data_IF_866599686211
#
_entry.id   IF_866599686211
#
_cell.length_a   1.000
_cell.length_b   1.000
_cell.length_c   1.000
_cell.angle_alpha   90.00
_cell.angle_beta   90.00
_cell.angle_gamma   90.00
#
_symmetry.space_group_name_H-M   'P 1'
#
loop_
_entity.id
_entity.type
_entity.pdbx_description
1 polymer ?
#
# COMPACT_ATOMS: atom_id res chain seq x y z
N UNK A 1 10.12 5.61 0.41
CA UNK A 1 9.70 4.64 1.56
C UNK A 1 8.36 5.15 2.87
N UNK A 2 7.26 6.39 2.91
CA UNK A 2 6.50 6.29 3.69
C UNK A 2 5.60 5.28 3.15
N UNK A 3 5.04 5.69 1.88
CA UNK A 3 3.93 4.56 1.05
C UNK A 3 4.21 2.72 1.81
N UNK A 4 5.57 2.67 1.66
CA UNK A 4 6.24 1.39 1.87
C UNK A 4 5.76 0.79 3.36
N UNK A 5 5.75 1.83 4.58
CA UNK A 5 5.91 1.77 5.52
C UNK A 5 4.19 1.78 6.22
N UNK A 6 3.65 2.16 5.42
CA UNK A 6 1.94 2.59 5.66
C UNK A 6 1.22 0.84 4.98
N UNK A 7 1.79 0.37 3.83
CA UNK A 7 1.79 -0.56 3.67
C UNK A 7 1.76 -1.87 4.38
N UNK A 8 2.81 -1.47 4.79
CA UNK A 8 3.16 -3.06 6.26
C UNK A 8 3.12 -2.61 7.56
N UNK A 9 2.24 -1.85 7.46
CA UNK A 9 1.89 -1.70 8.83
C UNK A 9 0.41 -1.70 9.16
N UNK A 10 -0.23 -2.02 7.50
CA UNK A 10 -1.26 -1.91 7.25
C UNK A 10 -2.37 -0.88 8.47
N UNK A 11 -2.06 0.46 7.79
CA UNK A 11 -2.81 1.40 8.89
C UNK A 11 -4.01 1.81 7.99
N UNK A 12 -4.74 1.65 9.00
CA UNK A 12 -6.47 2.02 8.33
C UNK A 12 -6.82 3.35 9.48
N UNK A 13 -7.42 4.17 8.88
CA UNK A 13 -8.06 5.10 10.12
C UNK A 13 -9.23 4.52 10.17
N UNK A 14 -10.00 5.58 11.37
CA UNK A 14 -11.36 5.11 11.73
C UNK A 14 -12.54 5.31 10.74
N UNK A 15 -13.28 4.36 10.71
CA UNK A 15 -14.76 4.14 10.05
C UNK A 15 -15.35 4.84 10.07
N UNK A 16 -15.31 6.61 9.82
CA UNK A 16 -16.03 7.36 10.07
C UNK A 16 -17.72 7.63 9.05
N UNK A 17 -18.82 8.02 9.72
CA UNK A 17 -19.89 7.95 8.70
C UNK A 17 -19.91 8.69 6.99
N UNK A 18 -19.21 9.68 7.50
CA UNK A 18 -18.01 9.83 5.97
C UNK A 18 -17.58 8.99 5.00
N UNK A 19 -16.96 7.60 5.79
CA UNK A 19 -15.97 7.09 4.98
C UNK A 19 -17.36 6.02 4.61
N UNK A 20 -18.10 5.34 5.66
CA UNK A 20 -19.33 4.75 5.26
C UNK A 20 -20.29 5.73 3.74
N UNK A 21 -20.08 7.03 3.42
CA UNK A 21 -21.01 7.42 2.20
C UNK A 21 -19.63 7.58 1.70
N UNK A 22 -18.87 7.33 1.28
CA UNK A 22 -17.86 7.74 0.29
C UNK A 22 -17.57 5.63 -0.28
N UNK A 23 -18.27 5.16 0.80
CA UNK A 23 -17.71 3.63 -0.08
C UNK A 23 -18.77 3.24 -0.79
N UNK A 24 -20.32 3.89 -0.88
CA UNK A 24 -21.64 4.10 -1.46
C UNK A 24 -21.70 4.94 -2.51
N UNK A 25 -21.00 5.82 -2.55
CA UNK A 25 -20.48 7.10 -3.65
C UNK A 25 -19.63 7.06 -5.05
N UNK A 26 -18.16 6.03 -4.22
CA UNK A 26 -17.06 6.07 -5.44
C UNK A 26 -17.39 4.63 -5.92
N UNK A 27 -18.15 3.70 -5.34
CA UNK A 27 -17.99 2.46 -6.12
C UNK A 27 -19.39 2.49 -6.65
N UNK A 28 -19.53 1.90 -8.06
CA UNK A 28 -20.53 1.21 -8.68
C UNK A 28 -21.26 -0.26 -8.40
N UNK A 29 -20.52 -0.90 -7.66
CA UNK A 29 -21.04 -2.22 -7.21
C UNK A 29 -20.54 -2.10 -5.32
N UNK A 30 -21.34 -2.82 -5.14
CA UNK A 30 -21.46 -3.03 -3.43
C UNK A 30 -19.92 -3.24 -2.96
N UNK A 31 -19.73 -2.09 -1.95
CA UNK A 31 -18.21 -2.33 -1.26
C UNK A 31 -17.89 -3.55 -0.73
N UNK A 32 -18.91 -4.43 -0.52
CA UNK A 32 -18.61 -5.75 0.44
C UNK A 32 -19.25 -6.62 -0.34
N UNK A 33 -18.94 -6.46 -1.80
CA UNK A 33 -18.97 -7.25 -2.70
C UNK A 33 -17.69 -7.45 -3.79
N UNK A 34 -17.17 -6.50 -3.80
CA UNK A 34 -15.65 -5.92 -4.07
C UNK A 34 -14.77 -6.90 -4.16
N UNK A 35 -14.41 -7.98 -5.20
CA UNK A 35 -13.12 -8.56 -5.38
C UNK A 35 -11.75 -7.59 -5.28
N UNK A 36 -11.11 -6.90 -4.11
CA UNK A 36 -9.58 -6.35 -3.78
C UNK A 36 -9.14 -7.08 -4.33
N UNK A 37 -8.77 -8.57 -4.93
CA UNK A 37 -7.27 -9.18 -5.55
C UNK A 37 -7.26 -9.05 -7.20
N UNK A 38 -9.18 -8.99 -7.56
CA UNK A 38 -9.13 -8.73 -8.99
C UNK A 38 -8.66 -6.85 -9.30
N UNK A 39 -9.01 -6.48 -8.30
CA UNK A 39 -8.83 -4.73 -8.75
C UNK A 39 -7.34 -4.46 -8.21
N UNK A 40 -6.54 -5.02 -8.12
CA UNK A 40 -4.89 -4.83 -8.39
C UNK A 40 -4.33 -4.52 -9.72
N UNK A 41 -4.84 -4.95 -10.53
CA UNK A 41 -4.65 -4.76 -11.85
C UNK A 41 -5.50 -4.07 -12.56
N UNK A 42 -6.55 -3.26 -12.44
CA UNK A 42 -7.73 -2.54 -12.77
C UNK A 42 -7.49 -0.95 -12.81
N UNK A 43 -7.15 -0.79 -14.32
CA UNK A 43 -6.69 0.72 -14.27
C UNK A 43 -7.56 1.42 -15.63
N UNK A 44 -8.47 2.47 -15.80
CA UNK A 44 -9.06 2.90 -16.79
C UNK A 44 -7.81 2.91 -18.06
N UNK A 45 -8.47 2.55 -18.99
CA UNK A 45 -7.55 2.80 -20.18
C UNK A 45 -6.88 4.20 -20.95
N UNK A 46 -7.92 5.10 -20.54
CA UNK A 46 -7.42 6.40 -20.64
C UNK A 46 -6.39 6.56 -19.75
N UNK A 47 -5.91 7.00 -18.24
CA UNK A 47 -5.30 6.62 -17.60
C UNK A 47 -4.41 6.22 -17.66
N UNK A 48 -4.10 5.14 -18.07
CA UNK A 48 -2.83 3.81 -18.61
C UNK A 48 -2.14 4.68 -19.60
N UNK A 49 -1.20 5.61 -18.85
CA UNK A 49 -0.34 5.81 -19.94
C UNK A 49 0.89 5.04 -19.94
N UNK A 50 1.12 4.62 -18.89
CA UNK A 50 2.62 3.31 -19.08
C UNK A 50 1.68 1.84 -18.86
N UNK A 51 1.49 1.17 -20.28
CA UNK A 51 1.02 -0.16 -19.16
C UNK A 51 2.11 -1.15 -19.18
N UNK A 52 1.91 -2.18 -17.72
CA UNK A 52 2.13 -2.83 -17.19
C UNK A 52 3.23 -3.96 -18.55
N UNK A 53 4.14 -4.58 -18.55
CA UNK A 53 4.63 -5.53 -19.16
C UNK A 53 4.65 -6.89 -18.49
N UNK A 54 4.31 -8.00 -19.12
CA UNK A 54 3.74 -9.29 -18.43
C UNK A 54 4.28 -9.66 -17.31
N UNK A 55 5.64 -9.64 -17.28
CA UNK A 55 6.63 -9.76 -16.35
C UNK A 55 6.74 -9.10 -15.18
N UNK A 56 6.49 -8.21 -15.35
CA UNK A 56 5.98 -7.01 -14.13
C UNK A 56 4.47 -7.73 -13.31
N UNK A 57 3.33 -7.91 -14.37
CA UNK A 57 2.24 -8.59 -13.65
C UNK A 57 2.59 -10.03 -12.85
N UNK A 58 3.41 -10.70 -13.64
CA UNK A 58 3.46 -11.79 -13.42
C UNK A 58 4.39 -11.90 -11.57
N UNK A 59 5.67 -10.87 -11.23
CA UNK A 59 6.25 -11.06 -10.09
C UNK A 59 5.47 -10.67 -9.47
N UNK A 60 4.44 -9.44 -9.62
CA UNK A 60 3.39 -9.24 -8.58
C UNK A 60 2.27 -9.42 -8.51
N UNK A 61 1.87 -10.78 -9.07
CA UNK A 61 0.88 -11.30 -8.98
C UNK A 61 1.25 -12.66 -7.96
N UNK A 62 2.86 -13.41 -8.45
CA UNK A 62 2.76 -14.10 -7.15
C UNK A 62 3.80 -13.63 -6.13
N UNK A 63 4.57 -12.22 -5.79
CA UNK A 63 4.74 -11.72 -4.84
C UNK A 63 3.14 -11.72 -3.85
N UNK A 64 2.32 -11.32 -4.58
CA UNK A 64 0.58 -11.11 -3.27
C UNK A 64 -0.11 -12.11 -3.16
N UNK A 65 0.40 -13.36 -3.98
CA UNK A 65 -0.46 -14.64 -3.54
C UNK A 65 0.35 -15.46 -2.66
N UNK A 66 2.04 -15.73 -2.74
CA UNK A 66 2.56 -16.69 -2.06
C UNK A 66 3.30 -15.54 -1.12
N UNK A 67 4.47 -14.39 -1.46
CA UNK A 67 5.17 -13.67 -0.81
C UNK A 67 4.49 -12.85 0.58
N UNK A 68 3.31 -12.27 0.24
CA UNK A 68 2.49 -11.64 1.62
C UNK A 68 1.90 -12.60 2.01
N UNK A 69 1.19 -13.30 1.93
CA UNK A 69 0.60 -14.44 3.05
C UNK A 69 1.91 -14.84 3.58
N UNK A 70 2.87 -15.34 3.39
CA UNK A 70 4.24 -15.86 3.73
C UNK A 70 4.06 -15.39 4.80
N UNK A 71 4.80 -13.55 4.84
CA UNK A 71 5.37 -12.59 5.34
C UNK A 71 4.84 -12.33 6.57
N UNK A 72 3.53 -12.41 6.69
CA UNK A 72 2.58 -11.85 7.42
C UNK A 72 2.60 -12.54 8.55
N UNK A 73 3.06 -14.41 8.87
CA UNK A 73 2.82 -15.43 9.35
C UNK A 73 3.71 -15.04 10.19
N UNK A 74 3.62 -15.13 11.61
CA UNK A 74 4.44 -15.44 12.55
C UNK A 74 5.50 -17.06 11.98
N UNK A 75 6.90 -17.12 12.09
CA UNK A 75 7.06 -15.96 12.89
C UNK A 75 7.96 -14.95 12.20
N UNK A 76 7.99 -14.73 10.77
CA UNK A 76 8.46 -14.00 9.45
C UNK A 76 8.11 -12.95 9.85
N UNK A 77 6.58 -12.22 10.38
CA UNK A 77 5.97 -10.98 10.34
C UNK A 77 7.05 -10.63 11.78
N UNK A 78 7.05 -11.31 12.86
CA UNK A 78 8.20 -10.41 13.74
C UNK A 78 9.25 -10.19 13.21
N UNK A 79 10.69 -11.31 12.84
CA UNK A 79 11.86 -11.66 12.48
C UNK A 79 11.69 -10.47 11.28
N UNK A 80 11.26 -10.13 10.20
CA UNK A 80 11.19 -9.49 8.81
C UNK A 80 10.52 -8.48 9.04
N UNK A 81 9.15 -8.36 8.73
CA UNK A 81 8.31 -6.99 8.71
C UNK A 81 8.30 -5.95 9.31
N UNK A 82 8.59 -6.22 10.98
CA UNK A 82 8.57 -5.83 12.21
C UNK A 82 10.17 -4.78 12.02
N UNK A 83 11.27 -5.63 11.56
CA UNK A 83 12.49 -5.29 11.13
C UNK A 83 12.37 -4.20 10.07
N UNK A 84 11.94 -4.79 8.96
CA UNK A 84 11.80 -3.26 7.90
C UNK A 84 10.57 -2.45 7.95
N UNK A 85 9.82 -2.56 8.89
CA UNK A 85 9.25 -0.96 9.40
C UNK A 85 9.81 -0.37 10.04
N UNK A 86 11.16 -0.98 11.44
CA UNK A 86 11.86 0.03 12.19
C UNK A 86 12.98 1.19 11.38
N UNK A 87 13.48 -0.16 10.38
CA UNK A 87 14.32 -0.11 9.77
C UNK A 87 13.98 1.39 8.50
N UNK A 88 12.54 1.26 8.09
CA UNK A 88 11.75 2.62 7.11
C UNK A 88 11.96 3.79 8.09
N UNK A 89 11.27 3.29 9.17
CA UNK A 89 11.07 4.79 9.88
C UNK A 89 12.11 5.71 10.20
N UNK A 90 12.83 4.49 10.68
CA UNK A 90 14.87 5.13 10.76
C UNK A 90 14.84 5.89 9.90
N UNK A 91 14.77 5.82 7.92
CA UNK A 91 14.72 6.60 6.78
C UNK A 91 14.00 7.53 7.15
N UNK A 92 12.73 7.48 7.31
CA UNK A 92 11.56 8.55 7.50
C UNK A 92 12.36 9.66 8.53
N UNK A 93 12.67 9.72 9.64
CA UNK A 93 12.99 10.40 10.36
C UNK A 93 14.66 10.90 10.13
N UNK A 94 15.36 10.36 9.27
CA UNK A 94 16.93 10.85 8.38
C UNK A 94 15.99 12.26 8.25
N UNK A 95 15.07 11.75 7.23
CA UNK A 95 14.96 12.42 5.79
C UNK A 95 14.25 13.76 6.39
N UNK A 96 13.11 13.64 7.03
CA UNK A 96 12.80 14.66 7.71
C UNK A 96 13.60 15.68 8.92
N UNK A 97 14.77 14.91 9.63
CA UNK A 97 15.39 15.71 10.44
C UNK A 97 16.49 16.45 9.82
N UNK A 98 16.95 16.08 8.33
CA UNK A 98 18.36 16.30 7.38
C UNK A 98 17.54 18.07 6.72
N UNK A 99 16.02 17.61 6.30
CA UNK A 99 15.24 18.41 5.45
C UNK A 99 14.65 19.46 6.29
N UNK A 100 14.62 19.42 7.69
CA UNK A 100 13.79 20.38 8.34
C UNK A 100 12.27 19.84 8.14
N UNK A 101 11.91 19.26 7.84
CA UNK A 101 10.04 18.64 7.63
C UNK A 101 9.76 19.65 6.65
N UNK A 102 10.57 19.75 5.50
CA UNK A 102 9.82 19.83 4.41
C UNK A 102 9.85 18.80 3.54
N UNK A 103 10.94 17.94 3.65
CA UNK A 103 11.06 16.78 2.54
C UNK A 103 11.07 17.04 1.08
N UNK A 104 11.76 16.37 0.83
CA UNK A 104 11.50 16.76 -1.32
C UNK A 104 10.27 17.34 -1.92
N UNK A 105 9.43 16.21 -1.67
CA UNK A 105 7.94 17.38 -2.12
C UNK A 105 6.83 16.88 -1.54
N UNK A 106 5.79 17.71 -1.29
CA UNK A 106 4.12 17.49 -0.96
C UNK A 106 4.02 16.08 -0.74
N UNK A 107 4.52 15.14 -1.09
CA UNK A 107 3.89 13.75 -0.96
C UNK A 107 4.56 12.75 0.00
N UNK A 108 5.80 13.57 0.07
CA UNK A 108 6.87 12.73 1.05
C UNK A 108 6.49 13.27 2.67
N UNK A 109 5.77 14.21 2.72
CA UNK A 109 5.54 15.33 3.66
C UNK A 109 4.54 14.57 4.50
#
# INVERSE_FOLDING_TARGET
>A
MPMSYLYGKRFMGPITPLIQNLREELFTQPYNENSWKKARHKCAKEDLYYPHPLIQDVIWDSWSVFAEPFLTRWPLNKLVREKALQVTMKHIHFEDENSQYINMACVEK
#
